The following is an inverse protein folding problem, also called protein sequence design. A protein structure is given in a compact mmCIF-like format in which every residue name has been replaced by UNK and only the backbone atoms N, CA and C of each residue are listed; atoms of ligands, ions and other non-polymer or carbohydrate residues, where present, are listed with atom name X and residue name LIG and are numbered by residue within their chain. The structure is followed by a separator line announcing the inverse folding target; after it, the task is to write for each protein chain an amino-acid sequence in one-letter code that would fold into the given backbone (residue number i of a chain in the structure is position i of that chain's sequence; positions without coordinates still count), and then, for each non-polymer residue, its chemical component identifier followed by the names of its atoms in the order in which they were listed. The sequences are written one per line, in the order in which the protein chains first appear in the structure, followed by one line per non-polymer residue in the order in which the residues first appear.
data_IF_181728119461
#
_entry.id   IF_181728119461
#
_cell.length_a   1.000
_cell.length_b   1.000
_cell.length_c   1.000
_cell.angle_alpha   90.00
_cell.angle_beta   90.00
_cell.angle_gamma   90.00
#
_symmetry.space_group_name_H-M   'P 1'
#
loop_
_entity.id
_entity.type
_entity.pdbx_description
1 polymer ?
#
# COMPACT_ATOMS: atom_id res chain seq x y z
N UNK A 1 7.23 11.01 18.45
CA UNK A 1 7.78 9.71 18.07
C UNK A 1 6.04 8.82 17.36
N UNK A 2 5.76 8.65 18.38
CA UNK A 2 4.01 8.00 18.34
C UNK A 2 3.43 8.46 16.82
N UNK A 3 3.12 9.84 17.08
CA UNK A 3 2.46 10.25 16.06
C UNK A 3 3.01 9.98 14.71
N UNK A 4 4.40 9.83 14.56
CA UNK A 4 4.91 10.13 13.55
C UNK A 4 5.11 8.51 12.74
N UNK A 5 4.89 7.15 13.66
CA UNK A 5 4.70 6.21 12.81
C UNK A 5 3.43 6.07 12.80
N UNK A 6 2.57 6.34 13.48
CA UNK A 6 1.28 6.14 13.14
C UNK A 6 0.17 7.16 12.10
N UNK A 7 1.16 8.60 11.78
CA UNK A 7 1.08 8.62 10.31
C UNK A 7 1.99 7.83 9.11
N UNK A 8 2.64 7.31 9.56
CA UNK A 8 3.62 6.40 8.54
C UNK A 8 2.48 5.69 8.22
N UNK A 9 2.20 4.65 9.00
CA UNK A 9 1.30 3.55 9.19
C UNK A 9 -0.11 3.62 8.03
N UNK A 10 -0.73 4.90 8.30
CA UNK A 10 -2.04 5.29 7.32
C UNK A 10 -1.44 5.93 5.94
N UNK A 11 -0.81 6.50 5.74
CA UNK A 11 -0.11 7.12 4.90
C UNK A 11 0.66 5.69 3.56
N UNK A 12 1.36 4.79 4.35
CA UNK A 12 1.72 3.52 3.75
C UNK A 12 0.17 2.67 3.08
N UNK A 13 -0.57 2.64 4.13
CA UNK A 13 -1.44 1.62 3.72
C UNK A 13 -2.20 2.23 2.59
N UNK A 14 -2.55 3.48 2.70
CA UNK A 14 -3.77 4.67 1.72
C UNK A 14 -2.69 4.53 0.34
N UNK A 15 -1.45 4.41 0.68
CA UNK A 15 -0.88 4.18 -0.88
C UNK A 15 -0.86 3.28 -1.73
N UNK A 16 -0.98 1.98 -0.93
CA UNK A 16 -0.84 0.24 -1.24
C UNK A 16 -2.34 0.46 -1.77
N UNK A 17 -3.34 0.51 -0.68
CA UNK A 17 -4.72 0.54 -1.68
C UNK A 17 -5.08 1.50 -2.73
N UNK A 18 -4.48 2.51 -2.62
CA UNK A 18 -4.85 2.85 -4.11
C UNK A 18 -4.10 2.17 -5.22
N UNK A 19 -2.51 1.89 -5.24
CA UNK A 19 -1.78 1.05 -5.99
C UNK A 19 -2.43 -0.03 -6.51
N UNK A 20 -2.89 -0.76 -5.55
CA UNK A 20 -3.45 -2.32 -5.61
C UNK A 20 -4.73 -1.75 -6.44
N UNK A 21 -5.68 -0.71 -6.13
CA UNK A 21 -7.22 -0.49 -6.90
C UNK A 21 -6.73 -0.22 -8.49
N UNK A 22 -5.61 0.81 -8.77
CA UNK A 22 -5.05 1.06 -9.88
C UNK A 22 -4.61 -0.10 -10.50
N UNK A 23 -3.64 -1.22 -9.91
CA UNK A 23 -3.36 -2.37 -10.64
C UNK A 23 -4.58 -3.45 -10.95
N UNK A 24 -5.55 -3.58 -10.35
CA UNK A 24 -6.73 -4.67 -10.09
C UNK A 24 -8.08 -3.90 -10.95
N UNK A 25 -7.64 -2.78 -11.24
CA UNK A 25 -8.67 -1.56 -12.66
C UNK A 25 -8.17 -1.18 -13.44
N UNK A 26 -6.88 -2.06 -13.90
CA UNK A 26 -6.19 -1.18 -14.69
C UNK A 26 -7.10 -0.99 -16.27
N UNK A 27 -7.81 -2.32 -16.60
CA UNK A 27 -8.34 -2.03 -17.54
C UNK A 27 -9.34 -0.70 -17.66
N UNK A 28 -9.84 -0.16 -16.60
CA UNK A 28 -10.75 1.37 -16.54
C UNK A 28 -10.19 2.24 -17.33
N UNK A 29 -9.21 1.91 -17.48
CA UNK A 29 -7.71 3.34 -18.10
C UNK A 29 -8.24 3.30 -19.24
N UNK A 30 -8.26 2.00 -20.17
CA UNK A 30 -8.50 1.91 -21.66
C UNK A 30 -10.17 2.01 -22.32
N UNK A 31 -10.89 2.06 -21.12
CA UNK A 31 -12.50 2.96 -20.99
C UNK A 31 -12.45 4.30 -21.10
N UNK A 32 -12.18 5.06 -20.05
CA UNK A 32 -11.73 6.41 -19.95
C UNK A 32 -10.73 7.21 -20.90
N UNK A 33 -9.94 6.23 -21.63
CA UNK A 33 -9.01 6.91 -22.83
C UNK A 33 -9.41 5.94 -23.90
N UNK A 34 -10.22 6.07 -24.78
CA UNK A 34 -10.16 5.64 -26.00
C UNK A 34 -9.52 5.23 -26.96
N UNK A 35 -8.65 6.39 -26.97
CA UNK A 35 -7.18 6.59 -27.85
C UNK A 35 -6.22 5.91 -27.53
N UNK A 36 -6.27 5.29 -26.22
CA UNK A 36 -5.07 4.02 -25.85
C UNK A 36 -5.56 2.56 -26.43
N UNK A 37 -6.58 2.50 -27.00
CA UNK A 37 -7.10 1.27 -27.60
C UNK A 37 -6.83 1.17 -28.92
N UNK A 38 -6.08 2.02 -29.84
CA UNK A 38 -5.76 1.84 -30.43
C UNK A 38 -4.37 1.15 -31.30
N UNK A 39 -3.67 0.61 -30.16
CA UNK A 39 -2.27 0.16 -30.09
C UNK A 39 -2.45 -1.36 -30.10
N UNK A 40 -1.16 -2.25 -31.11
CA UNK A 40 -0.63 -3.32 -30.26
C UNK A 40 0.62 -3.43 -29.83
N UNK A 41 0.54 -4.43 -28.69
CA UNK A 41 1.35 -4.77 -28.14
C UNK A 41 2.02 -6.27 -28.56
N UNK A 42 3.16 -6.45 -29.15
CA UNK A 42 3.29 -8.12 -29.54
C UNK A 42 1.90 -8.41 -30.09
N UNK A 43 1.69 -8.18 -31.24
CA UNK A 43 0.29 -8.65 -32.14
C UNK A 43 -0.73 -8.59 -31.45
N UNK A 44 -1.27 -8.21 -30.13
CA UNK A 44 -2.20 -7.90 -29.46
C UNK A 44 -2.72 -6.95 -28.86
N UNK A 45 -3.79 -6.95 -29.13
CA UNK A 45 -4.53 -5.06 -28.83
C UNK A 45 -4.41 -4.57 -27.21
N UNK A 46 -3.36 -3.74 -27.53
CA UNK A 46 -2.49 -3.30 -25.96
C UNK A 46 -3.99 -2.72 -24.86
N UNK A 47 -4.85 -3.13 -25.11
CA UNK A 47 -5.98 -3.08 -23.92
C UNK A 47 -6.18 -4.31 -23.17
N UNK A 48 -6.17 -5.38 -24.18
CA UNK A 48 -6.16 -7.06 -23.01
C UNK A 48 -4.97 -6.98 -22.66
N UNK A 49 -3.43 -6.98 -23.32
CA UNK A 49 -2.33 -7.61 -22.77
C UNK A 49 -1.79 -6.55 -21.90
N UNK A 50 -2.04 -5.36 -22.12
CA UNK A 50 -1.41 -4.43 -20.27
C UNK A 50 -2.32 -5.10 -19.24
N UNK A 51 -3.64 -4.66 -19.41
CA UNK A 51 -4.30 -5.20 -18.05
C UNK A 51 -4.05 -6.86 -17.58
N UNK A 52 -3.79 -7.96 -18.43
CA UNK A 52 -3.15 -9.26 -17.77
C UNK A 52 -1.64 -9.21 -17.54
N UNK A 53 -1.05 -7.88 -17.71
CA UNK A 53 0.34 -8.28 -17.66
C UNK A 53 0.48 -7.04 -16.03
N UNK A 54 -0.17 -6.12 -16.26
CA UNK A 54 -0.41 -5.19 -14.96
C UNK A 54 -1.28 -6.28 -13.67
N UNK A 55 -2.01 -6.95 -13.98
CA UNK A 55 -2.71 -8.37 -12.82
C UNK A 55 -2.17 -9.02 -12.74
N UNK A 56 -1.03 -9.65 -13.10
CA UNK A 56 -0.58 -10.40 -12.88
C UNK A 56 1.18 -9.96 -12.46
N UNK A 57 2.26 -9.27 -12.99
CA UNK A 57 3.18 -8.59 -12.91
C UNK A 57 3.19 -7.55 -12.34
N UNK A 58 2.40 -6.65 -12.28
CA UNK A 58 2.51 -5.58 -11.83
C UNK A 58 1.92 -5.77 -10.10
N UNK A 59 0.57 -6.81 -10.12
CA UNK A 59 0.36 -7.16 -8.48
C UNK A 59 1.20 -7.46 -7.66
N UNK A 60 1.77 -8.90 -8.49
CA UNK A 60 3.22 -9.06 -7.75
C UNK A 60 3.91 -8.26 -7.23
N UNK A 61 4.24 -7.53 -7.89
CA UNK A 61 5.31 -6.22 -7.82
C UNK A 61 5.23 -5.58 -6.98
N UNK A 62 4.13 -5.09 -6.86
CA UNK A 62 3.39 -4.15 -6.02
C UNK A 62 3.05 -4.68 -4.48
N UNK A 63 2.92 -6.07 -4.28
CA UNK A 63 2.62 -7.28 -3.23
C UNK A 63 4.03 -7.28 -2.57
N UNK A 64 5.02 -7.53 -3.26
CA UNK A 64 6.62 -8.12 -2.98
C UNK A 64 7.27 -6.57 -2.31
N UNK A 65 7.03 -5.16 -2.67
CA UNK A 65 7.51 -3.99 -2.52
C UNK A 65 6.75 -3.77 -1.37
N UNK A 66 5.08 -4.25 -0.78
CA UNK A 66 4.69 -4.04 0.19
C UNK A 66 4.75 -4.52 1.32
N UNK A 67 5.53 -6.24 0.83
CA UNK A 67 6.32 -6.90 2.06
C UNK A 67 7.43 -6.19 2.33
N UNK A 68 8.18 -5.27 1.80
CA UNK A 68 9.79 -5.60 2.11
C UNK A 68 9.13 -4.07 3.35
N UNK A 69 8.63 -2.93 2.90
CA UNK A 69 8.10 -1.91 3.28
C UNK A 69 6.73 -2.29 4.34
N UNK A 70 6.41 -3.11 4.59
CA UNK A 70 5.63 -3.31 5.89
C UNK A 70 6.30 -3.95 6.86
N UNK A 71 7.29 -5.01 6.71
CA UNK A 71 8.79 -5.75 7.60
C UNK A 71 9.27 -4.21 8.00
N UNK A 72 9.85 -3.63 6.99
CA UNK A 72 10.52 -2.78 7.99
C UNK A 72 9.94 -1.60 8.39
N UNK A 73 8.51 -1.27 8.56
CA UNK A 73 7.71 -0.44 9.71
C UNK A 73 7.47 -1.14 10.03
N UNK A 74 7.31 -2.84 10.67
CA UNK A 74 7.36 -3.56 11.69
C UNK A 74 8.87 -3.29 12.98
N UNK A 75 9.66 -3.53 12.25
CA UNK A 75 10.76 -3.34 12.81
C UNK A 75 11.21 -1.84 13.17
N UNK A 76 10.70 -1.12 13.13
CA UNK A 76 10.88 0.45 13.28
C UNK A 76 10.10 0.81 14.54
N UNK A 77 8.48 -0.23 14.44
CA UNK A 77 8.20 0.19 15.44
C UNK A 77 8.18 -0.48 17.13
N UNK A 78 8.91 -2.10 16.96
CA UNK A 78 9.23 -2.60 17.53
C UNK A 78 10.56 -2.26 18.51
N UNK A 79 11.59 -1.60 17.64
CA UNK A 79 12.46 -0.49 18.31
C UNK A 79 11.82 0.23 19.56
N UNK A 80 10.66 1.30 18.70
CA UNK A 80 10.36 1.97 19.22
C UNK A 80 9.82 1.68 20.44
N UNK A 81 8.80 0.61 20.47
CA UNK A 81 8.10 -0.12 21.72
C UNK A 81 9.61 -0.35 22.82
N UNK A 82 10.23 -0.97 22.38
CA UNK A 82 11.74 -1.75 23.43
C UNK A 82 12.10 -0.33 23.37
N UNK A 83 12.23 0.74 23.31
CA UNK A 83 12.61 1.95 23.43
C UNK A 83 11.76 2.61 24.61
N UNK A 84 10.68 2.71 24.84
CA UNK A 84 9.79 2.87 25.74
C UNK A 84 9.92 2.49 27.26
N UNK A 85 10.34 3.14 28.23
CA UNK A 85 10.01 2.14 29.54
C UNK A 85 8.97 1.11 29.52
N UNK A 86 8.99 0.22 30.75
CA UNK A 86 8.49 -1.03 31.03
C UNK A 86 7.03 -0.15 31.79
N UNK A 87 5.94 -0.11 31.19
CA UNK A 87 4.53 0.23 31.63
C UNK A 87 4.75 0.20 32.79
N UNK A 88 4.88 0.98 33.99
CA UNK A 88 3.98 1.36 35.15
C UNK A 88 2.87 2.03 34.75
N UNK A 89 2.26 0.86 35.06
CA UNK A 89 0.33 1.56 35.14
C UNK A 89 -0.02 2.15 36.27
N UNK A 90 0.21 3.59 35.61
CA UNK A 90 -0.37 4.55 35.90
C UNK A 90 -0.92 5.35 34.97
N UNK A 91 -2.38 5.43 34.89
CA UNK A 91 -3.31 5.96 34.40
C UNK A 91 -4.38 5.33 33.99
N UNK A 92 -5.29 4.76 35.20
CA UNK A 92 -6.35 4.55 34.93
C UNK A 92 -7.06 4.94 36.51
N UNK A 93 -6.82 5.92 37.05
CA UNK A 93 -6.89 6.98 38.24
C UNK A 93 -6.94 8.55 38.46
N UNK A 94 -7.86 8.98 37.17
CA UNK A 94 -8.42 10.13 37.49
C UNK A 94 -9.12 11.03 36.74
N UNK A 95 -10.83 9.91 36.11
CA UNK A 95 -11.63 10.19 35.91
C UNK A 95 -12.81 10.37 37.10
N UNK A 96 -13.05 10.60 38.27
CA UNK A 96 -13.75 11.32 38.73
C UNK A 96 -13.34 12.40 40.32
N UNK A 97 -13.79 13.59 38.97
CA UNK A 97 -14.59 14.88 40.22
C UNK A 97 -14.91 15.76 39.61
#
# INVERSE_FOLDING_TARGET
MKEKLYKKEITLTIVFSVLLLLMGHSASIFVLFPGLQQGTLWGFPTQYIVPILLGWFGIAGVCLVMTIVCNKFDDEMEEFVNSLPPETETDSESVNK
#
